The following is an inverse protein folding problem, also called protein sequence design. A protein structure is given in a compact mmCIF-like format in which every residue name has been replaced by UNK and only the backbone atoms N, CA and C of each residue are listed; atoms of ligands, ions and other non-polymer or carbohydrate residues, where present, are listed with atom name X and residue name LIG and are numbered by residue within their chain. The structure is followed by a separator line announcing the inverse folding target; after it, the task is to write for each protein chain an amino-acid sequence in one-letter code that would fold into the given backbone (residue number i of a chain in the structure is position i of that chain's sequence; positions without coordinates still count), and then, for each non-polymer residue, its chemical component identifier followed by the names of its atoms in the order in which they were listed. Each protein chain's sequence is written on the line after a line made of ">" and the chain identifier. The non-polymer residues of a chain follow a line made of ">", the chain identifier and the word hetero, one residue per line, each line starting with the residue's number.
data_IF_306796753898
#
_entry.id   IF_306796753898
#
_cell.length_a   1.000
_cell.length_b   1.000
_cell.length_c   1.000
_cell.angle_alpha   90.00
_cell.angle_beta   90.00
_cell.angle_gamma   90.00
#
_symmetry.space_group_name_H-M   'P 1'
#
loop_
_entity.id
_entity.type
_entity.pdbx_description
1 polymer ?
#
# COMPACT_ATOMS: atom_id res chain seq x y z
N UNK A 1 30.70 18.38 7.82
CA UNK A 1 29.53 17.81 7.59
C UNK A 1 29.58 16.66 6.29
N UNK A 2 29.27 15.36 6.97
CA UNK A 2 29.84 14.23 6.86
C UNK A 2 27.54 14.43 6.03
N UNK A 3 27.81 13.92 4.62
CA UNK A 3 26.75 13.66 3.77
C UNK A 3 26.40 12.34 3.70
N UNK A 4 25.05 11.98 3.83
CA UNK A 4 25.04 10.61 3.91
C UNK A 4 23.63 10.23 3.41
N UNK A 5 23.24 9.42 1.99
CA UNK A 5 22.12 8.97 1.20
C UNK A 5 21.86 7.59 0.81
N UNK A 6 20.60 7.22 0.34
CA UNK A 6 20.89 5.88 0.22
C UNK A 6 20.16 6.06 -1.34
N UNK A 7 19.76 5.12 -1.82
CA UNK A 7 19.20 4.34 -3.19
C UNK A 7 18.81 3.15 -3.25
N UNK A 8 17.36 2.72 -3.84
CA UNK A 8 16.70 1.60 -4.10
C UNK A 8 16.90 0.96 -5.61
N UNK A 9 17.96 1.97 -5.87
CA UNK A 9 17.70 1.72 -7.44
C UNK A 9 19.62 1.63 -8.22
N UNK A 10 20.22 1.54 -6.72
CA UNK A 10 21.94 1.14 -7.32
C UNK A 10 22.54 2.58 -7.24
N UNK A 11 21.45 3.81 -7.30
CA UNK A 11 22.71 5.30 -7.46
C UNK A 11 21.91 5.89 -8.42
N UNK A 12 20.56 5.93 -9.15
CA UNK A 12 19.84 6.37 -10.13
C UNK A 12 19.46 7.33 -9.55
N UNK A 13 18.57 6.82 -8.17
CA UNK A 13 17.36 8.12 -7.81
C UNK A 13 18.09 8.12 -6.41
N UNK A 14 19.35 8.93 -6.06
CA UNK A 14 19.44 9.18 -4.33
C UNK A 14 18.65 10.37 -3.76
N UNK A 15 18.39 9.37 -2.31
CA UNK A 15 17.65 10.18 -1.47
C UNK A 15 18.64 10.68 0.15
N UNK A 16 18.73 11.89 -0.13
CA UNK A 16 19.54 12.53 1.20
C UNK A 16 18.74 12.16 2.71
N UNK A 17 19.77 11.66 3.40
CA UNK A 17 19.57 11.43 4.86
C UNK A 17 19.13 12.84 5.94
N UNK A 18 18.59 13.54 6.15
CA UNK A 18 17.95 14.66 6.64
C UNK A 18 17.80 14.26 8.18
N UNK A 19 16.89 13.59 8.44
CA UNK A 19 16.58 13.03 10.04
C UNK A 19 16.99 10.99 10.35
N UNK A 20 17.21 11.20 11.40
CA UNK A 20 17.67 9.71 11.23
C UNK A 20 15.73 8.84 11.97
N UNK A 21 15.95 8.10 10.66
CA UNK A 21 15.16 6.91 10.80
C UNK A 21 13.59 6.78 9.74
N UNK A 22 13.63 7.66 9.30
CA UNK A 22 12.68 7.30 7.68
C UNK A 22 13.38 7.25 6.35
N UNK A 23 12.69 6.36 5.58
CA UNK A 23 12.92 6.34 4.16
C UNK A 23 12.01 7.21 3.76
N UNK A 24 12.12 8.00 2.84
CA UNK A 24 10.60 8.62 1.40
C UNK A 24 9.82 7.36 1.39
N UNK A 25 8.42 7.69 2.33
CA UNK A 25 7.41 7.08 1.92
C UNK A 25 6.85 7.03 0.71
N UNK A 26 7.09 8.13 -0.12
CA UNK A 26 6.64 7.85 -1.78
C UNK A 26 7.44 6.99 -2.14
N UNK A 27 8.74 6.97 -2.53
CA UNK A 27 9.74 5.89 -2.75
C UNK A 27 9.65 4.70 -2.63
N UNK A 28 9.59 4.47 -1.36
CA UNK A 28 9.22 3.23 -0.84
C UNK A 28 7.73 2.57 -1.40
N UNK A 29 6.95 3.34 -1.04
CA UNK A 29 5.63 3.18 -1.55
C UNK A 29 5.65 2.18 -2.98
N UNK A 30 6.27 3.41 -4.28
CA UNK A 30 6.43 2.61 -5.41
C UNK A 30 6.59 1.26 -5.69
N UNK A 31 8.05 1.01 -4.85
CA UNK A 31 8.34 -0.27 -4.88
C UNK A 31 7.64 -1.53 -5.09
N UNK A 32 8.01 -2.59 -5.85
CA UNK A 32 7.45 -4.14 -5.75
C UNK A 32 7.70 -4.94 -4.61
N UNK A 33 6.73 -5.82 -3.67
CA UNK A 33 7.18 -6.53 -2.54
C UNK A 33 7.82 -7.67 -3.32
N UNK A 34 8.59 -8.17 -2.52
CA UNK A 34 9.94 -8.80 -2.54
C UNK A 34 11.09 -8.25 -2.24
N UNK A 35 12.11 -8.86 -2.28
CA UNK A 35 13.52 -8.46 -2.07
C UNK A 35 13.80 -7.04 -2.91
N UNK A 36 14.09 -6.10 -1.70
CA UNK A 36 14.72 -4.88 -2.05
C UNK A 36 15.88 -4.83 -1.65
N UNK A 37 16.66 -4.17 -2.69
CA UNK A 37 18.06 -3.68 -1.81
C UNK A 37 18.51 -2.16 -2.10
N UNK A 38 18.51 -1.63 -1.16
CA UNK A 38 19.30 -0.26 -0.42
C UNK A 38 20.52 -0.29 -0.32
N UNK A 39 21.04 0.58 -1.64
CA UNK A 39 22.67 1.16 -0.79
C UNK A 39 22.53 2.41 -0.87
N UNK A 40 23.46 2.34 0.77
CA UNK A 40 23.71 3.39 1.80
C UNK A 40 25.05 3.79 1.14
N UNK A 41 25.15 5.46 0.51
CA UNK A 41 26.42 5.89 0.91
C UNK A 41 26.87 7.38 1.71
N UNK A 42 28.14 7.22 2.12
CA UNK A 42 28.40 8.44 3.01
C UNK A 42 29.75 9.14 1.71
N UNK A 43 29.70 10.84 2.19
CA UNK A 43 31.03 11.44 1.74
C UNK A 43 31.58 12.27 2.87
N UNK A 44 32.64 12.36 3.15
CA UNK A 44 33.25 13.26 4.45
C UNK A 44 33.77 14.37 3.60
N UNK A 45 34.14 15.47 4.59
CA UNK A 45 34.61 16.49 3.98
C UNK A 45 35.58 16.82 3.46
N UNK A 46 36.19 15.56 3.69
CA UNK A 46 37.80 15.13 2.18
C UNK A 46 36.99 15.10 1.02
N UNK A 47 36.04 15.08 0.78
CA UNK A 47 35.58 14.08 -0.45
C UNK A 47 35.47 12.69 -0.76
N UNK A 48 36.10 11.71 0.48
CA UNK A 48 36.41 10.36 0.15
C UNK A 48 34.80 9.76 0.23
N UNK A 49 34.53 9.44 -0.43
CA UNK A 49 33.12 8.30 -0.24
C UNK A 49 33.37 7.18 -0.23
N UNK A 50 32.26 6.37 0.72
CA UNK A 50 31.74 4.96 0.36
C UNK A 50 30.68 4.26 0.61
N UNK A 51 30.52 3.41 0.17
CA UNK A 51 28.90 2.61 0.11
C UNK A 51 28.78 1.48 1.07
N UNK A 52 27.59 0.69 1.29
CA UNK A 52 27.51 -0.81 1.84
C UNK A 52 25.93 -0.51 1.11
N UNK A 53 25.62 -1.98 1.02
CA UNK A 53 24.37 -2.67 0.51
C UNK A 53 23.36 -3.74 1.77
N UNK A 54 21.82 -3.18 1.88
CA UNK A 54 21.11 -4.28 2.58
C UNK A 54 20.25 -4.67 2.06
N UNK A 55 19.84 -5.65 1.68
CA UNK A 55 18.76 -6.19 1.30
C UNK A 55 17.57 -6.89 2.18
N UNK A 56 16.53 -6.23 2.03
CA UNK A 56 15.43 -6.34 2.75
C UNK A 56 14.24 -7.19 2.03
N UNK A 57 13.18 -7.78 2.78
CA UNK A 57 12.10 -8.18 2.03
C UNK A 57 10.94 -7.58 2.25
N UNK A 58 10.43 -6.62 1.53
CA UNK A 58 9.26 -6.12 1.67
C UNK A 58 8.04 -6.03 1.45
N UNK A 59 7.08 -7.16 2.29
CA UNK A 59 6.03 -7.21 1.85
C UNK A 59 4.52 -6.76 2.37
N UNK A 60 3.67 -6.77 2.22
CA UNK A 60 2.64 -5.99 2.27
C UNK A 60 1.48 -7.64 2.79
N UNK A 61 0.99 -7.04 4.58
CA UNK A 61 -0.02 -8.40 4.83
C UNK A 61 -0.98 -8.14 4.24
N UNK A 62 -1.62 -9.13 3.50
CA UNK A 62 -2.75 -9.33 2.80
C UNK A 62 -4.11 -9.51 3.96
N UNK A 63 -4.22 -8.01 3.56
CA UNK A 63 -5.70 -7.47 4.24
C UNK A 63 -6.51 -6.70 2.50
N UNK A 64 -7.67 -7.94 3.29
CA UNK A 64 -8.85 -8.35 2.08
C UNK A 64 -8.56 -8.07 0.81
N UNK A 65 -8.06 -8.62 -0.28
CA UNK A 65 -7.97 -8.42 -1.76
C UNK A 65 -8.51 -7.87 -2.11
N UNK A 66 -8.72 -6.77 -3.20
CA UNK A 66 -9.56 -5.87 -3.62
C UNK A 66 -10.98 -7.13 -4.08
N UNK A 67 -10.87 -8.44 -4.57
CA UNK A 67 -11.89 -9.15 -5.09
C UNK A 67 -12.67 -9.73 -4.24
N UNK A 68 -12.68 -9.59 -2.89
CA UNK A 68 -13.24 -9.84 -1.51
C UNK A 68 -14.07 -8.57 -1.69
N UNK A 69 -13.47 -7.45 -1.70
CA UNK A 69 -14.38 -6.00 -1.16
C UNK A 69 -15.31 -6.28 -2.14
N UNK A 70 -14.88 -6.37 -3.10
CA UNK A 70 -16.15 -5.83 -4.44
C UNK A 70 -16.78 -7.32 -4.30
N UNK A 71 -16.85 -8.11 -3.71
CA UNK A 71 -17.35 -9.46 -3.75
C UNK A 71 -18.72 -9.10 -2.58
N UNK A 72 -17.97 -8.83 -1.03
CA UNK A 72 -18.81 -7.91 0.09
C UNK A 72 -19.93 -6.87 -0.28
N UNK A 73 -19.12 -5.75 -1.13
CA UNK A 73 -20.18 -5.05 -1.76
C UNK A 73 -21.11 -5.35 -2.57
N UNK A 74 -21.34 -6.08 -3.78
CA UNK A 74 -22.41 -6.87 -4.49
C UNK A 74 -23.21 -7.84 -3.70
N UNK A 75 -22.49 -8.27 -2.17
CA UNK A 75 -23.77 -9.26 -1.65
C UNK A 75 -24.43 -8.40 -0.96
N UNK A 76 -23.87 -7.21 -0.54
CA UNK A 76 -24.70 -6.48 0.46
C UNK A 76 -25.53 -5.48 -0.34
N UNK A 77 -25.48 -5.33 -1.71
CA UNK A 77 -26.75 -5.07 -2.47
C UNK A 77 -27.49 -5.61 -2.75
N UNK A 78 -27.10 -6.83 -3.68
CA UNK A 78 -28.24 -8.15 -3.48
C UNK A 78 -29.01 -7.99 -2.74
N UNK A 79 -28.66 -8.19 -1.38
CA UNK A 79 -29.35 -8.48 -0.28
C UNK A 79 -30.40 -7.75 0.14
N UNK A 80 -29.90 -6.24 0.06
CA UNK A 80 -31.26 -5.31 0.47
C UNK A 80 -31.83 -4.77 -0.60
N UNK A 81 -31.41 -5.25 -2.04
CA UNK A 81 -32.47 -5.42 -2.97
C UNK A 81 -33.74 -6.54 -2.68
N UNK A 82 -33.19 -7.44 -2.30
CA UNK A 82 -33.89 -8.61 -2.39
C UNK A 82 -35.38 -8.69 -0.93
N UNK A 83 -34.29 -7.71 0.16
CA UNK A 83 -35.40 -7.45 1.31
C UNK A 83 -36.41 -6.50 0.87
N UNK A 84 -35.82 -5.58 0.12
CA UNK A 84 -36.84 -4.16 -0.20
C UNK A 84 -37.91 -4.73 -1.38
N UNK A 85 -37.83 -5.64 -1.91
CA UNK A 85 -38.66 -6.41 -3.20
C UNK A 85 -39.44 -6.92 -2.13
N UNK A 86 -39.39 -8.18 -1.04
CA UNK A 86 -39.98 -8.68 -0.37
C UNK A 86 -40.95 -8.28 0.56
N UNK A 87 -40.25 -6.86 1.11
CA UNK A 87 -41.10 -6.08 1.59
C UNK A 87 -42.44 -5.25 0.87
N UNK A 88 -41.90 -4.89 -0.38
CA UNK A 88 -42.79 -4.71 -1.36
C UNK A 88 -43.79 -5.55 -1.55
N UNK A 89 -43.62 -6.71 -1.97
CA UNK A 89 -44.64 -7.36 -2.31
C UNK A 89 -45.42 -7.99 -0.95
N UNK A 90 -44.93 -8.01 0.26
CA UNK A 90 -45.70 -8.50 0.88
C UNK A 90 -46.08 -7.45 1.38
N UNK A 91 -46.24 -5.90 1.28
CA UNK A 91 -47.05 -5.10 1.97
C UNK A 91 -48.27 -4.77 0.85
N UNK A 92 -48.03 -5.35 -0.43
CA UNK A 92 -49.12 -5.36 -1.87
C UNK A 92 -49.81 -6.20 -1.64
N UNK A 93 -49.51 -7.45 -1.13
CA UNK A 93 -50.60 -8.41 -1.00
C UNK A 93 -51.58 -8.50 0.37
N UNK A 94 -51.17 -7.49 1.10
CA UNK A 94 -52.21 -7.20 2.36
C UNK A 94 -52.64 -6.17 2.10
N UNK A 95 -52.61 -5.46 0.57
CA UNK A 95 -53.35 -3.61 0.66
C UNK A 95 -54.62 -4.00 -0.36
N UNK A 96 -54.62 -5.40 -1.20
CA UNK A 96 -55.61 -5.58 -2.01
C UNK A 96 -56.20 -7.01 -1.20
N UNK A 97 -57.72 -6.40 -0.64
CA UNK A 97 -58.81 -7.46 0.14
C UNK A 97 -58.75 -7.94 -1.08
N UNK A 98 -59.34 -9.30 -0.23
CA UNK A 98 -60.24 -10.25 -1.87
C UNK A 98 -61.39 -9.75 -1.70
#
# INVERSE_FOLDING_TARGET
>A
MDIIWYSFDGGLTNHTIIDNGTFDQNAWTTLSQGDVTITFYAKDLAGNEASESVTVIKSIPSGLEPGVIITIVIVSVVGGVAIIAGVYIFMKKRATPE
#
